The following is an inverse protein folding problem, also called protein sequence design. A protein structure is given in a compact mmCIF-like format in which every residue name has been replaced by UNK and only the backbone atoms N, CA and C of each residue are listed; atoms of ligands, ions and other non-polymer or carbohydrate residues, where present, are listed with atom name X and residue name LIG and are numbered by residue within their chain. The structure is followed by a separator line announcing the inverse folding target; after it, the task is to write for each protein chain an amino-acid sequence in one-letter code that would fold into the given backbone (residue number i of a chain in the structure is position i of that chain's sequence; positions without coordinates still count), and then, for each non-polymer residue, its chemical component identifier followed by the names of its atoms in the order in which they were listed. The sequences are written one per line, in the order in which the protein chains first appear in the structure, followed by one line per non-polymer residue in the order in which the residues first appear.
data_IF_274552719771
#
_entry.id   IF_274552719771
#
_cell.length_a   1.000
_cell.length_b   1.000
_cell.length_c   1.000
_cell.angle_alpha   90.00
_cell.angle_beta   90.00
_cell.angle_gamma   90.00
#
_symmetry.space_group_name_H-M   'P 1'
#
loop_
_entity.id
_entity.type
_entity.pdbx_description
1 polymer ?
#
# COMPACT_ATOMS: atom_id res chain seq x y z
N UNK A 1 3.74 -7.37 63.60
CA UNK A 1 2.82 -7.98 62.34
C UNK A 1 3.27 -7.15 61.57
N UNK A 2 3.01 -8.45 60.37
CA UNK A 2 3.81 -7.93 58.83
C UNK A 2 2.29 -7.64 58.03
N UNK A 3 3.18 -6.75 57.56
CA UNK A 3 2.21 -6.05 56.41
C UNK A 3 2.64 -6.86 55.46
N UNK A 4 1.20 -7.63 54.44
CA UNK A 4 1.40 -8.28 53.18
C UNK A 4 1.23 -6.99 52.02
N UNK A 5 1.99 -6.76 51.41
CA UNK A 5 1.74 -5.95 50.02
C UNK A 5 1.80 -6.77 49.07
N UNK A 6 0.61 -7.07 48.47
CA UNK A 6 0.29 -7.87 47.55
C UNK A 6 0.54 -6.76 46.14
N UNK A 7 1.35 -7.13 45.08
CA UNK A 7 1.77 -6.87 43.68
C UNK A 7 0.23 -6.67 42.89
N UNK A 8 -0.10 -5.81 42.39
CA UNK A 8 -1.48 -5.95 41.55
C UNK A 8 -0.84 -5.93 40.32
N UNK A 9 -0.33 -6.79 39.28
CA UNK A 9 -0.18 -7.23 37.97
C UNK A 9 -1.00 -6.82 36.97
N UNK A 10 -0.78 -5.33 36.90
CA UNK A 10 -2.12 -5.04 35.77
C UNK A 10 -1.10 -5.01 34.42
N UNK A 11 -1.22 -6.11 33.60
CA UNK A 11 -1.07 -6.64 32.63
C UNK A 11 -1.79 -5.07 31.66
N UNK A 12 -0.83 -4.02 31.35
CA UNK A 12 -1.25 -3.49 30.40
C UNK A 12 -0.75 -3.91 28.90
N UNK A 13 -2.28 -4.69 28.52
CA UNK A 13 -2.19 -5.17 27.48
C UNK A 13 -2.20 -3.62 26.26
N UNK A 14 -0.85 -2.89 25.66
CA UNK A 14 -0.49 -2.21 24.79
C UNK A 14 -0.87 -1.84 23.40
N UNK A 15 -2.17 -2.65 23.32
CA UNK A 15 -2.59 -2.66 21.79
C UNK A 15 -2.59 -0.91 21.38
N UNK A 16 -1.59 -0.87 20.77
CA UNK A 16 -1.43 0.28 19.52
C UNK A 16 -2.65 0.85 18.97
N UNK A 17 -3.57 1.10 20.00
CA UNK A 17 -4.92 1.96 18.94
C UNK A 17 -4.32 2.89 18.03
N UNK A 18 -4.31 2.60 16.51
CA UNK A 18 -3.95 3.18 15.38
C UNK A 18 -5.36 4.04 15.55
N UNK A 19 -5.04 5.09 15.14
CA UNK A 19 -6.18 6.12 14.63
C UNK A 19 -6.73 5.58 13.41
N UNK A 20 -8.40 5.09 13.55
CA UNK A 20 -9.31 4.91 12.67
C UNK A 20 -9.23 5.74 11.51
N UNK A 21 -9.31 5.34 10.36
CA UNK A 21 -9.61 6.27 9.10
C UNK A 21 -11.12 6.97 9.10
N UNK A 22 -11.14 7.92 8.93
CA UNK A 22 -12.17 8.50 9.21
C UNK A 22 -12.99 8.98 7.64
N UNK A 23 -13.80 7.91 7.07
CA UNK A 23 -14.13 7.59 5.90
C UNK A 23 -14.96 8.83 5.59
N UNK A 24 -15.68 9.10 6.79
CA UNK A 24 -16.64 10.19 6.64
C UNK A 24 -15.85 11.81 5.95
N UNK A 25 -14.62 12.26 6.86
CA UNK A 25 -13.41 13.34 6.77
C UNK A 25 -12.85 12.81 5.86
N UNK A 26 -12.42 11.71 5.32
CA UNK A 26 -11.69 11.74 4.05
C UNK A 26 -12.38 11.80 2.71
N UNK A 27 -13.46 11.71 2.79
CA UNK A 27 -14.66 11.65 1.29
C UNK A 27 -15.05 13.14 1.23
N UNK A 28 -15.26 13.97 2.39
CA UNK A 28 -15.70 15.52 2.65
C UNK A 28 -14.34 16.06 1.91
N UNK A 29 -13.23 15.87 2.72
CA UNK A 29 -11.50 16.80 2.24
C UNK A 29 -11.63 16.15 1.20
N UNK A 30 -11.60 14.76 -0.19
CA UNK A 30 -11.56 14.94 -1.00
C UNK A 30 -12.41 15.71 -2.39
N UNK A 31 -13.54 15.72 -1.65
CA UNK A 31 -14.86 16.68 -2.46
C UNK A 31 -14.35 17.83 -2.42
N UNK A 32 -14.03 18.49 -1.18
CA UNK A 32 -13.25 19.67 -1.32
C UNK A 32 -12.11 20.17 -2.46
N UNK A 33 -11.06 18.92 -1.94
CA UNK A 33 -9.10 19.09 -2.66
C UNK A 33 -10.12 18.96 -4.25
N UNK A 34 -10.42 17.80 -4.62
CA UNK A 34 -10.69 17.66 -6.03
C UNK A 34 -12.30 17.59 -6.72
N UNK A 35 -12.90 17.93 -6.25
CA UNK A 35 -14.38 18.60 -6.71
C UNK A 35 -15.27 16.89 -6.32
N UNK A 36 -16.61 16.74 -6.64
CA UNK A 36 -17.43 15.82 -6.65
C UNK A 36 -16.83 14.66 -6.66
N UNK A 37 -17.01 13.47 -6.08
CA UNK A 37 -16.48 11.95 -5.99
C UNK A 37 -17.18 11.53 -6.90
N UNK A 38 -18.35 12.11 -7.48
CA UNK A 38 -19.45 10.98 -8.63
C UNK A 38 -19.24 9.70 -8.46
N UNK A 39 -18.92 9.04 -9.51
CA UNK A 39 -18.90 7.32 -9.27
C UNK A 39 -17.88 6.59 -8.21
N UNK A 40 -16.85 7.47 -7.80
CA UNK A 40 -15.88 7.53 -7.23
C UNK A 40 -16.15 7.03 -5.60
N UNK A 41 -17.33 7.63 -5.55
CA UNK A 41 -17.62 7.42 -3.86
C UNK A 41 -18.09 6.33 -3.44
N UNK A 42 -19.00 5.43 -4.49
CA UNK A 42 -19.07 4.02 -4.15
C UNK A 42 -18.09 3.29 -4.29
N UNK A 43 -17.05 3.00 -5.12
CA UNK A 43 -15.56 2.65 -4.60
C UNK A 43 -15.05 2.96 -3.36
N UNK A 44 -14.65 3.83 -3.31
CA UNK A 44 -14.91 4.72 -1.32
C UNK A 44 -15.10 3.78 -0.72
N UNK A 45 -16.75 3.60 -0.92
CA UNK A 45 -17.54 3.40 0.45
C UNK A 45 -17.15 1.42 0.37
N UNK A 46 -17.00 0.94 -0.93
CA UNK A 46 -16.41 -0.48 -1.02
C UNK A 46 -15.05 -0.89 -0.47
N UNK A 47 -14.19 0.35 -0.66
CA UNK A 47 -13.10 0.03 0.25
C UNK A 47 -13.01 0.03 1.44
N UNK A 48 -13.64 1.41 2.08
CA UNK A 48 -13.73 0.84 3.79
C UNK A 48 -14.49 -0.30 4.03
N UNK A 49 -15.21 -1.04 3.40
CA UNK A 49 -15.85 -2.61 3.79
C UNK A 49 -15.30 -3.37 3.47
N UNK A 50 -14.27 -3.16 2.29
CA UNK A 50 -13.09 -4.39 2.28
C UNK A 50 -12.23 -4.02 3.84
N UNK A 51 -11.86 -2.74 3.77
CA UNK A 51 -11.41 -2.67 5.59
C UNK A 51 -11.88 -3.18 6.55
N UNK A 52 -13.09 -2.98 6.87
CA UNK A 52 -13.75 -3.94 7.82
C UNK A 52 -13.76 -5.24 8.15
N UNK A 53 -14.38 -5.58 6.49
CA UNK A 53 -14.18 -7.27 6.43
C UNK A 53 -12.73 -7.95 6.47
N UNK A 54 -11.62 -7.61 6.65
CA UNK A 54 -10.71 -8.02 6.38
C UNK A 54 -9.80 -7.70 7.83
N UNK A 55 -10.13 -7.25 8.40
CA UNK A 55 -9.76 -6.61 9.66
C UNK A 55 -9.68 -7.62 10.64
N UNK A 56 -8.69 -8.33 11.06
CA UNK A 56 -8.20 -9.29 11.65
C UNK A 56 -8.31 -11.06 11.15
N UNK A 57 -8.27 -10.67 9.75
CA UNK A 57 -8.14 -11.49 9.02
C UNK A 57 -6.59 -12.80 8.88
N UNK A 58 -6.45 -13.36 8.75
CA UNK A 58 -4.90 -13.66 8.18
C UNK A 58 -4.27 -12.80 7.11
N UNK A 59 -2.81 -12.95 6.71
CA UNK A 59 -2.20 -12.74 6.00
C UNK A 59 -2.38 -12.99 4.44
N UNK A 60 -2.51 -13.58 4.10
CA UNK A 60 -2.50 -14.51 3.20
C UNK A 60 -3.84 -14.11 2.69
N UNK A 61 -5.45 -14.07 3.43
CA UNK A 61 -6.46 -13.65 2.87
C UNK A 61 -6.46 -12.25 2.71
N UNK A 62 -6.08 -11.33 3.60
CA UNK A 62 -5.34 -10.02 3.19
C UNK A 62 -5.02 -9.97 1.98
N UNK A 63 -3.79 -10.53 1.18
CA UNK A 63 -2.99 -10.02 0.60
C UNK A 63 -3.75 -10.57 -0.90
N UNK A 64 -4.84 -11.14 -0.89
CA UNK A 64 -5.82 -12.01 -2.35
C UNK A 64 -6.36 -10.77 -2.56
N UNK A 65 -7.35 -10.42 -0.91
CA UNK A 65 -8.71 -9.56 -1.50
C UNK A 65 -8.27 -8.45 -1.66
N UNK A 66 -6.96 -8.00 -1.16
CA UNK A 66 -6.69 -6.75 -1.04
C UNK A 66 -6.22 -6.79 -3.12
N UNK A 67 -5.36 -7.64 -3.22
CA UNK A 67 -5.03 -7.66 -4.49
C UNK A 67 -6.36 -7.66 -5.80
N UNK A 68 -6.66 -8.32 -5.49
CA UNK A 68 -8.43 -8.71 -6.48
C UNK A 68 -8.77 -7.17 -6.58
N UNK A 69 -9.44 -6.61 -5.14
CA UNK A 69 -9.83 -5.41 -5.03
C UNK A 69 -9.45 -4.21 -6.18
N UNK A 70 -8.21 -3.95 -5.85
CA UNK A 70 -7.49 -2.87 -7.03
C UNK A 70 -7.80 -3.34 -8.05
N UNK A 71 -7.33 -4.45 -8.51
CA UNK A 71 -7.54 -5.37 -10.09
C UNK A 71 -8.40 -5.10 -10.45
N UNK A 72 -9.52 -5.22 -9.65
CA UNK A 72 -11.18 -5.46 -10.22
C UNK A 72 -11.49 -3.43 -10.37
N UNK A 73 -11.33 -2.76 -9.03
CA UNK A 73 -12.13 -1.09 -9.32
C UNK A 73 -11.08 -0.53 -10.29
N UNK A 74 -10.07 -0.47 -10.65
CA UNK A 74 -9.27 0.23 -11.51
C UNK A 74 -9.05 0.28 -12.91
N UNK A 75 -9.12 0.48 -13.69
CA UNK A 75 -8.35 -0.04 -15.05
C UNK A 75 -7.11 1.04 -15.26
N UNK A 76 -6.20 0.30 -15.70
CA UNK A 76 -4.96 0.35 -16.29
C UNK A 76 -4.92 1.33 -17.40
N UNK A 77 -4.92 3.10 -16.83
CA UNK A 77 -4.50 3.88 -17.82
C UNK A 77 -2.98 4.87 -17.89
N UNK A 78 -2.60 5.34 -18.45
CA UNK A 78 -0.95 6.20 -18.13
C UNK A 78 -1.10 7.64 -17.46
N UNK A 79 -0.29 7.96 -16.59
CA UNK A 79 -0.58 9.21 -16.14
C UNK A 79 -0.61 10.60 -17.02
N UNK A 80 -0.63 10.57 -18.12
CA UNK A 80 -0.47 11.69 -19.21
C UNK A 80 -2.07 11.57 -19.74
N UNK A 81 -2.44 10.53 -19.70
CA UNK A 81 -3.72 10.66 -20.22
C UNK A 81 -5.10 11.17 -18.91
N UNK A 82 -4.55 10.47 -17.58
CA UNK A 82 -5.36 10.94 -16.28
C UNK A 82 -4.91 12.21 -16.08
N UNK A 83 -4.10 12.51 -15.55
CA UNK A 83 -3.24 13.63 -14.74
C UNK A 83 -2.36 15.19 -15.63
N UNK A 84 -2.15 14.45 -17.19
CA UNK A 84 -1.71 15.45 -17.84
C UNK A 84 -0.13 15.55 -17.39
N UNK A 85 0.44 14.74 -16.27
CA UNK A 85 1.78 14.62 -16.40
C UNK A 85 2.55 13.22 -16.36
N UNK A 86 3.47 13.04 -16.70
CA UNK A 86 4.82 12.33 -17.49
C UNK A 86 4.84 10.94 -16.48
N UNK A 87 4.37 11.46 -14.69
CA UNK A 87 4.74 10.33 -13.45
C UNK A 87 4.43 11.45 -12.79
N UNK A 88 3.14 10.49 -12.28
CA UNK A 88 1.99 11.59 -11.16
C UNK A 88 1.82 10.39 -10.28
N UNK A 89 2.47 10.10 -9.16
CA UNK A 89 1.74 9.25 -8.13
C UNK A 89 0.40 9.77 -7.35
N UNK A 90 -0.81 9.13 -7.66
CA UNK A 90 -2.13 9.10 -7.08
C UNK A 90 -1.86 8.53 -5.88
N UNK A 91 -2.77 9.05 -5.08
CA UNK A 91 -3.14 8.48 -3.69
C UNK A 91 -4.72 7.37 -3.87
N UNK A 92 -4.72 6.83 -3.25
CA UNK A 92 -5.67 5.41 -3.21
C UNK A 92 -6.87 6.00 -3.35
N UNK A 93 -7.23 7.54 -2.67
CA UNK A 93 -8.45 8.01 -3.18
C UNK A 93 -8.54 8.67 -4.18
N UNK A 94 -7.55 9.44 -4.73
CA UNK A 94 -7.55 9.87 -5.92
C UNK A 94 -7.84 8.72 -6.97
N UNK A 95 -6.96 7.72 -7.15
CA UNK A 95 -7.28 6.45 -7.83
C UNK A 95 -8.48 5.90 -8.08
N UNK A 96 -9.41 5.76 -7.07
CA UNK A 96 -10.68 5.05 -6.69
C UNK A 96 -11.50 6.30 -6.97
N UNK A 97 -11.26 7.97 -6.78
CA UNK A 97 -12.50 8.70 -7.27
C UNK A 97 -12.29 8.67 -8.99
N UNK A 98 -11.46 8.59 -9.77
CA UNK A 98 -11.20 8.58 -11.35
C UNK A 98 -11.57 6.57 -11.74
N UNK A 99 -11.21 5.98 -10.37
CA UNK A 99 -11.68 4.43 -11.51
C UNK A 99 -10.25 4.25 -12.20
N UNK A 100 -8.95 4.77 -12.37
CA UNK A 100 -8.06 4.33 -12.81
C UNK A 100 -6.48 4.75 -12.26
N UNK A 101 -5.78 4.07 -13.11
CA UNK A 101 -4.19 4.21 -12.38
C UNK A 101 -3.73 3.77 -13.23
N UNK A 102 -2.08 3.76 -13.34
CA UNK A 102 -1.18 2.91 -13.79
C UNK A 102 -0.41 2.22 -12.93
N UNK A 103 0.59 1.29 -13.56
CA UNK A 103 1.22 0.24 -12.56
C UNK A 103 1.62 1.22 -11.11
N UNK A 104 2.18 2.01 -10.62
CA UNK A 104 2.42 2.86 -9.29
C UNK A 104 1.28 2.91 -8.20
N UNK A 105 -0.06 3.12 -9.09
CA UNK A 105 -1.51 3.65 -8.34
C UNK A 105 -1.76 2.06 -7.95
N UNK A 106 -1.53 1.09 -8.39
CA UNK A 106 -2.43 0.01 -7.89
C UNK A 106 -1.55 -0.69 -6.94
N UNK A 107 0.15 -0.63 -7.11
CA UNK A 107 0.92 -0.96 -6.06
C UNK A 107 1.03 -0.08 -4.76
N UNK A 108 0.50 1.07 -4.57
CA UNK A 108 0.42 2.14 -3.54
C UNK A 108 -0.97 2.06 -3.27
N UNK A 109 -1.85 2.31 -3.65
CA UNK A 109 -3.29 1.60 -3.03
C UNK A 109 -3.53 0.07 -2.16
N UNK A 110 -2.62 -0.74 -2.91
CA UNK A 110 -2.21 -2.02 -1.95
C UNK A 110 -1.24 -1.88 -0.96
N UNK A 111 -0.63 -1.66 -1.18
CA UNK A 111 0.29 -1.18 0.02
C UNK A 111 -0.08 -0.64 1.13
N UNK A 112 -1.07 0.89 1.34
CA UNK A 112 -1.81 1.53 2.17
C UNK A 112 -2.73 0.64 2.96
N UNK A 113 -3.47 0.15 1.83
CA UNK A 113 -4.27 -1.12 2.47
C UNK A 113 -4.07 -2.25 3.23
N UNK A 114 -3.01 -2.63 2.76
CA UNK A 114 -2.33 -3.74 3.41
C UNK A 114 -1.78 -3.06 5.25
N UNK A 115 -0.93 -1.83 4.93
CA UNK A 115 -0.43 -1.61 6.25
C UNK A 115 -1.60 -1.22 7.10
N UNK A 116 -2.77 -0.46 6.85
CA UNK A 116 -4.37 -0.31 7.69
C UNK A 116 -4.67 -1.51 7.90
N UNK A 117 -4.69 -2.98 7.43
CA UNK A 117 -4.86 -4.00 7.88
C UNK A 117 -4.10 -4.63 9.03
N UNK A 118 -2.64 -4.19 9.13
CA UNK A 118 -1.82 -4.92 10.35
C UNK A 118 -0.63 -5.36 9.60
N UNK A 119 -0.24 -5.64 8.41
CA UNK A 119 0.48 -5.91 7.76
C UNK A 119 1.82 -4.98 7.58
N UNK A 120 3.28 -5.80 8.60
CA UNK A 120 4.20 -4.88 8.69
C UNK A 120 4.76 -4.42 7.40
N UNK A 121 4.97 -2.52 7.35
CA UNK A 121 5.81 -1.87 6.61
C UNK A 121 6.68 -2.99 6.20
N UNK A 122 7.96 -3.54 7.03
CA UNK A 122 9.13 -4.46 6.75
C UNK A 122 8.94 -5.58 5.73
N UNK A 123 7.87 -5.73 5.53
CA UNK A 123 7.04 -6.96 4.57
C UNK A 123 6.72 -6.50 3.45
N UNK A 124 6.20 -5.20 3.27
CA UNK A 124 6.06 -4.80 1.80
C UNK A 124 7.07 -3.96 0.99
N UNK A 125 7.38 -3.95 0.35
CA UNK A 125 7.97 -3.04 -0.54
C UNK A 125 7.57 -3.19 -1.98
N UNK A 126 7.10 -1.68 -2.60
CA UNK A 126 7.11 -1.03 -3.82
C UNK A 126 7.59 -1.66 -4.36
N UNK A 127 7.85 -2.39 -5.30
CA UNK A 127 9.45 -2.82 -6.34
C UNK A 127 9.06 -2.74 -7.94
N UNK A 128 10.25 -1.37 -8.70
CA UNK A 128 10.19 -1.01 -9.91
C UNK A 128 11.31 -2.41 -10.14
N UNK A 129 10.37 -2.89 -11.45
CA UNK A 129 11.22 -4.34 -12.41
C UNK A 129 10.82 -3.43 -13.80
N UNK A 130 11.34 -4.22 -15.25
CA UNK A 130 11.36 -4.15 -16.29
C UNK A 130 10.28 -5.66 -16.37
N UNK A 131 9.06 -5.11 -17.01
CA UNK A 131 8.12 -6.38 -17.86
C UNK A 131 8.73 -6.38 -18.87
N UNK A 132 9.62 -7.89 -18.63
CA UNK A 132 9.80 -8.44 -20.16
C UNK A 132 9.15 -8.41 -21.84
N UNK A 133 8.16 -9.05 -21.12
CA UNK A 133 7.12 -9.28 -22.07
C UNK A 133 6.36 -7.70 -23.31
N UNK A 134 6.58 -6.89 -21.78
CA UNK A 134 6.03 -5.71 -22.75
C UNK A 134 6.76 -4.67 -23.40
N UNK A 135 7.96 -5.20 -22.77
CA UNK A 135 9.53 -4.60 -22.71
C UNK A 135 9.32 -2.90 -22.58
N UNK A 136 9.06 -2.81 -21.15
CA UNK A 136 8.80 -1.58 -20.37
C UNK A 136 9.30 -1.45 -19.09
N UNK A 137 9.14 -0.30 -18.81
CA UNK A 137 8.98 -0.18 -16.73
C UNK A 137 7.61 -0.81 -16.34
N UNK A 138 7.73 -1.43 -15.04
CA UNK A 138 6.07 -1.80 -14.56
C UNK A 138 6.92 -1.66 -12.59
N UNK A 139 6.07 -1.50 -12.25
CA UNK A 139 5.41 -0.93 -10.77
C UNK A 139 4.38 -2.06 -10.40
N UNK A 140 5.26 -3.26 -8.90
CA UNK A 140 4.49 -4.00 -8.57
C UNK A 140 4.61 -3.74 -7.00
N UNK A 141 3.65 -4.68 -5.87
CA UNK A 141 4.06 -4.75 -4.46
C UNK A 141 4.25 -6.45 -4.52
N UNK A 142 5.38 -6.33 -3.64
CA UNK A 142 6.40 -7.63 -3.09
C UNK A 142 5.69 -7.80 -1.16
N UNK A 143 5.57 -8.65 -1.36
CA UNK A 143 5.47 -9.54 0.12
C UNK A 143 6.03 -10.11 0.60
N UNK A 144 6.71 -10.10 1.50
CA UNK A 144 8.01 -10.86 2.12
C UNK A 144 7.68 -11.01 3.52
N UNK A 145 7.18 -12.57 3.37
CA UNK A 145 6.76 -13.24 5.26
C UNK A 145 7.27 -13.10 6.25
N UNK A 146 9.18 -13.59 5.55
CA UNK A 146 10.58 -13.19 6.77
C UNK A 146 11.53 -11.95 5.11
N UNK A 147 12.58 -11.58 6.32
CA UNK A 147 13.09 -10.52 5.27
C UNK A 147 14.12 -11.13 4.31
N UNK A 148 14.36 -13.05 4.39
CA UNK A 148 15.16 -13.64 3.59
C UNK A 148 13.99 -14.59 2.70
N UNK A 149 12.71 -14.57 2.57
CA UNK A 149 11.68 -15.38 2.13
C UNK A 149 11.95 -14.99 0.50
N UNK A 150 11.54 -15.87 -0.10
CA UNK A 150 11.12 -15.60 -1.56
C UNK A 150 9.63 -14.59 -1.43
N UNK A 151 9.79 -13.33 -2.13
CA UNK A 151 8.28 -12.58 -2.33
C UNK A 151 7.15 -13.16 -2.82
N UNK A 152 6.38 -12.79 -2.43
CA UNK A 152 5.07 -13.00 -3.14
C UNK A 152 5.12 -11.52 -4.28
N UNK A 153 4.58 -11.61 -5.12
CA UNK A 153 3.85 -10.44 -6.36
C UNK A 153 2.84 -10.43 -6.71
N UNK A 154 2.49 -9.36 -5.92
CA UNK A 154 1.01 -8.44 -6.10
C UNK A 154 1.00 -7.68 -7.74
N UNK A 155 0.06 -7.90 -8.35
CA UNK A 155 0.66 -7.22 -9.85
C UNK A 155 -0.85 -7.16 -10.44
N UNK A 156 -0.82 -5.99 -11.26
CA UNK A 156 -2.29 -5.34 -11.68
C UNK A 156 -1.64 -6.46 -13.18
N UNK A 157 -1.19 -6.97 -13.84
CA UNK A 157 -0.84 -7.24 -14.95
C UNK A 157 -1.62 -8.96 -15.02
N UNK A 158 -0.88 -9.53 -13.54
CA UNK A 158 -1.39 -10.85 -13.86
C UNK A 158 -1.97 -10.68 -12.04
N UNK A 159 -3.08 -11.06 -11.87
CA UNK A 159 -4.16 -10.72 -10.65
C UNK A 159 -4.18 -12.21 -9.88
N UNK A 160 -3.53 -13.11 -10.14
CA UNK A 160 -2.91 -14.65 -9.63
C UNK A 160 -1.75 -14.06 -8.63
N UNK A 161 -1.22 -14.47 -7.06
CA UNK A 161 -0.15 -13.59 -6.41
C UNK A 161 0.86 -15.30 -7.11
N UNK A 162 1.73 -14.69 -7.25
CA UNK A 162 2.97 -16.09 -7.61
C UNK A 162 3.95 -15.34 -6.44
N UNK A 163 4.99 -16.44 -6.16
CA UNK A 163 6.33 -16.56 -6.18
C UNK A 163 7.39 -15.63 -6.83
N UNK A 164 8.24 -14.68 -6.61
CA UNK A 164 8.95 -13.91 -7.44
C UNK A 164 9.59 -14.64 -8.80
N UNK A 165 10.21 -15.78 -8.34
CA UNK A 165 10.64 -16.71 -8.84
C UNK A 165 9.96 -17.90 -9.76
N UNK A 166 8.53 -17.57 -9.98
CA UNK A 166 7.54 -17.58 -11.11
C UNK A 166 7.12 -16.54 -12.26
N UNK A 167 7.44 -15.15 -11.75
CA UNK A 167 7.47 -13.98 -12.72
C UNK A 167 8.33 -13.84 -13.42
N UNK A 168 9.01 -14.90 -13.97
CA UNK A 168 9.81 -14.95 -15.18
C UNK A 168 9.62 -14.08 -16.54
N UNK A 169 8.46 -13.48 -16.34
CA UNK A 169 8.34 -12.31 -17.30
C UNK A 169 8.76 -10.42 -16.49
N UNK A 170 9.01 -10.60 -15.39
CA UNK A 170 9.32 -9.21 -14.56
C UNK A 170 11.07 -9.81 -14.04
N UNK A 171 11.63 -8.59 -14.08
CA UNK A 171 12.83 -8.17 -14.13
C UNK A 171 13.48 -7.19 -13.28
N UNK A 172 13.47 -7.34 -11.85
CA UNK A 172 13.61 -6.57 -10.55
C UNK A 172 14.80 -5.75 -10.68
N UNK A 173 14.86 -4.46 -10.41
CA UNK A 173 15.32 -2.84 -10.77
C UNK A 173 15.79 -2.88 -9.21
N UNK A 174 14.66 -2.11 -8.26
CA UNK A 174 15.05 -1.95 -7.06
C UNK A 174 13.87 -1.74 -6.46
N UNK A 175 13.87 -1.84 -5.29
CA UNK A 175 12.37 -1.91 -4.45
C UNK A 175 12.34 -1.01 -3.03
N UNK A 176 11.22 -0.23 -2.73
CA UNK A 176 11.09 0.58 -1.62
C UNK A 176 9.90 0.42 -0.68
N UNK A 177 9.63 1.22 -0.05
CA UNK A 177 8.74 1.45 0.80
C UNK A 177 9.16 2.46 1.78
N UNK A 178 7.80 2.89 3.08
CA UNK A 178 8.18 3.94 3.55
C UNK A 178 9.27 4.12 4.92
N UNK A 179 10.24 3.29 4.47
CA UNK A 179 11.54 2.67 5.44
C UNK A 179 12.56 3.16 4.64
N UNK A 180 12.92 2.48 3.73
CA UNK A 180 14.02 2.20 3.09
C UNK A 180 13.67 1.75 1.45
N UNK A 181 15.10 2.13 0.92
CA UNK A 181 15.53 1.38 -0.59
C UNK A 181 16.59 0.53 -0.77
N UNK A 182 16.10 -0.72 -1.70
CA UNK A 182 16.39 -1.97 -1.71
C UNK A 182 16.93 -2.28 -3.18
N UNK A 183 18.55 -2.88 -3.30
CA UNK A 183 18.76 -3.09 -4.87
C UNK A 183 18.76 -4.38 -4.87
N UNK A 184 18.49 -4.87 -6.08
CA UNK A 184 18.12 -6.47 -6.50
C UNK A 184 19.45 -7.15 -5.70
N UNK A 185 19.25 -8.63 -5.16
CA UNK A 185 20.03 -9.67 -4.23
C UNK A 185 19.78 -10.39 -3.71
N UNK A 186 20.69 -11.46 -3.10
CA UNK A 186 20.30 -12.86 -2.75
C UNK A 186 19.23 -12.35 -0.83
N UNK A 187 18.19 -12.54 -0.46
CA UNK A 187 18.10 -12.40 0.85
C UNK A 187 17.12 -11.03 0.52
N UNK A 188 16.21 -10.82 -0.22
CA UNK A 188 15.45 -9.77 0.07
C UNK A 188 16.34 -8.30 -0.67
N UNK A 189 17.60 -8.57 -0.72
CA UNK A 189 18.86 -7.65 -1.54
C UNK A 189 18.92 -6.27 -0.67
N UNK A 190 19.99 -5.25 -0.76
CA UNK A 190 20.87 -4.57 0.02
C UNK A 190 20.14 -3.47 0.06
N UNK A 191 19.84 -3.12 1.39
CA UNK A 191 19.41 -1.73 1.74
C UNK A 191 20.38 -0.78 1.18
N UNK A 192 20.31 0.64 0.64
CA UNK A 192 21.00 1.28 -0.01
C UNK A 192 20.72 2.83 -0.06
N UNK A 193 19.33 2.84 1.06
CA UNK A 193 18.98 4.56 1.30
C UNK A 193 17.70 4.07 2.11
N UNK A 194 17.26 5.81 2.45
CA UNK A 194 16.60 6.00 2.86
C UNK A 194 14.99 6.64 1.76
N UNK A 195 13.91 5.89 1.91
CA UNK A 195 12.73 6.27 0.64
C UNK A 195 11.94 7.62 0.91
N UNK A 196 12.40 8.37 2.05
CA UNK A 196 12.61 10.13 2.15
C UNK A 196 13.12 11.30 1.28
N UNK A 197 13.94 9.95 0.79
CA UNK A 197 14.37 10.73 -0.56
C UNK A 197 14.07 10.76 -2.35
N UNK A 198 12.89 9.99 -2.00
CA UNK A 198 11.82 9.83 -2.96
C UNK A 198 11.03 11.02 -3.11
N UNK A 199 11.04 12.06 -3.36
CA UNK A 199 10.21 13.54 -3.86
C UNK A 199 8.86 12.88 -3.72
N UNK A 200 8.56 12.06 -5.40
CA UNK A 200 6.71 11.16 -5.17
C UNK A 200 6.14 11.13 -4.20
N UNK A 201 7.32 10.16 -3.23
CA UNK A 201 7.05 9.95 -2.08
C UNK A 201 6.41 10.68 -1.18
N UNK A 202 7.01 11.45 -0.76
CA UNK A 202 6.84 12.85 0.12
C UNK A 202 5.44 13.72 -0.31
N UNK A 203 4.96 13.85 -1.42
CA UNK A 203 4.21 14.56 -2.19
C UNK A 203 2.78 13.56 -2.11
N UNK A 204 3.13 12.60 -2.78
CA UNK A 204 2.40 11.27 -2.07
C UNK A 204 1.31 11.57 -0.32
N UNK A 205 2.10 11.37 0.43
CA UNK A 205 1.97 11.61 1.93
C UNK A 205 1.50 12.80 2.05
N UNK A 206 1.69 13.91 1.68
CA UNK A 206 0.88 15.18 1.95
C UNK A 206 0.16 15.42 1.40
N UNK A 207 -0.57 14.89 -0.19
CA UNK A 207 -1.65 14.65 -0.53
C UNK A 207 -2.73 13.75 0.46
N UNK A 208 -2.54 12.46 0.54
CA UNK A 208 -2.86 12.09 2.29
C UNK A 208 -3.12 12.43 3.03
N UNK A 209 -2.41 13.45 3.48
CA UNK A 209 -2.65 14.56 4.97
C UNK A 209 -3.48 15.51 4.67
N UNK A 210 -3.78 15.80 2.95
CA UNK A 210 -4.40 16.81 2.73
C UNK A 210 -6.08 16.40 2.95
N UNK A 211 -6.02 15.08 2.60
CA UNK A 211 -7.45 14.02 2.03
C UNK A 211 -7.44 13.98 3.77
N UNK A 212 -6.94 13.61 4.83
CA UNK A 212 -7.60 13.49 6.06
C UNK A 212 -6.85 12.05 6.35
N UNK A 213 -6.34 11.47 6.01
CA UNK A 213 -5.74 10.37 6.65
C UNK A 213 -4.74 11.02 7.96
N UNK A 214 -4.96 10.03 8.86
CA UNK A 214 -3.53 10.32 10.09
C UNK A 214 -2.53 9.81 9.15
N UNK A 215 -1.38 11.03 9.96
CA UNK A 215 -0.10 11.02 9.51
C UNK A 215 0.66 9.76 9.95
N UNK A 216 0.67 8.50 9.12
CA UNK A 216 1.65 7.27 9.61
C UNK A 216 2.37 7.42 10.54
N UNK A 217 2.61 6.90 11.82
CA UNK A 217 3.79 6.57 12.44
C UNK A 217 4.91 5.81 11.76
N UNK A 218 5.59 6.75 11.18
CA UNK A 218 6.93 5.88 11.04
C UNK A 218 7.77 5.40 11.56
N UNK A 219 7.72 4.12 12.39
CA UNK A 219 8.04 3.38 12.94
C UNK A 219 8.00 2.07 12.96
#
# INVERSE_FOLDING_TARGET
MPVLVLPLLLALLAGALQADWDFALISRRAEALYGPLGPGKARIDEWQALLGRLSGADEERQLEEVNRFFNAKLRFRDDIALWRQTDYWATPVEALRIGAGDCEDFAIAKYFTLRRLGVPSERLRITYVKALRLNQAHMVLTYYATPDAMPLVLDNLVGIIRPASQRTDLLPVYAFNAEGLWLPGKAGGKQVGDAKRLSRWQELLKKMKAEGFPVEPGR
#
